data_IF_772974467481
#
_entry.id   IF_772974467481
#
_cell.length_a   1.000
_cell.length_b   1.000
_cell.length_c   1.000
_cell.angle_alpha   90.00
_cell.angle_beta   90.00
_cell.angle_gamma   90.00
#
_symmetry.space_group_name_H-M   'P 1'
#
loop_
_entity.id
_entity.type
_entity.pdbx_description
1 polymer ?
#
# COMPACT_ATOMS: atom_id res chain seq x y z
N UNK A 1 -20.82 51.81 -28.89
CA UNK A 1 -19.52 50.44 -29.06
C UNK A 1 -19.59 50.18 -27.52
N UNK A 2 -20.74 49.52 -27.43
CA UNK A 2 -20.41 48.67 -25.78
C UNK A 2 -21.19 47.97 -25.51
N UNK A 3 -21.50 46.75 -26.35
CA UNK A 3 -21.78 45.71 -25.67
C UNK A 3 -20.73 44.32 -25.91
N UNK A 4 -20.31 43.85 -25.10
CA UNK A 4 -19.43 42.34 -25.09
C UNK A 4 -18.93 42.23 -23.83
N UNK A 5 -19.33 42.92 -22.75
CA UNK A 5 -18.41 42.85 -21.59
C UNK A 5 -18.39 41.87 -20.24
N UNK A 6 -19.70 41.87 -20.35
CA UNK A 6 -21.00 41.29 -19.10
C UNK A 6 -20.56 39.71 -19.52
N UNK A 7 -20.53 38.86 -19.97
CA UNK A 7 -20.35 37.63 -20.08
C UNK A 7 -19.16 36.76 -19.12
N UNK A 8 -18.17 37.55 -19.73
CA UNK A 8 -16.96 36.58 -19.23
C UNK A 8 -16.88 35.79 -17.59
N UNK A 9 -17.31 36.88 -16.76
CA UNK A 9 -17.02 37.09 -14.99
C UNK A 9 -17.83 35.93 -14.91
N UNK A 10 -18.95 36.02 -15.75
CA UNK A 10 -19.73 34.25 -14.85
C UNK A 10 -19.13 33.12 -15.42
N UNK A 11 -18.20 32.78 -16.35
CA UNK A 11 -17.80 31.34 -16.79
C UNK A 11 -16.41 31.48 -16.11
N UNK A 12 -15.69 32.39 -15.52
CA UNK A 12 -14.42 31.92 -14.37
C UNK A 12 -15.34 32.12 -13.24
N UNK A 13 -16.43 32.24 -12.60
CA UNK A 13 -16.75 31.67 -11.35
C UNK A 13 -17.07 30.36 -11.10
N UNK A 14 -17.23 30.04 -12.58
CA UNK A 14 -18.02 28.61 -12.31
C UNK A 14 -16.29 27.30 -12.63
N UNK A 15 -15.47 27.62 -12.47
CA UNK A 15 -14.25 27.04 -12.63
C UNK A 15 -13.62 26.61 -11.22
N UNK A 16 -13.94 27.55 -10.41
CA UNK A 16 -12.84 27.21 -9.11
C UNK A 16 -13.96 26.79 -8.25
N UNK A 17 -15.25 26.21 -8.85
CA UNK A 17 -16.02 25.19 -7.68
C UNK A 17 -16.44 23.70 -8.16
N UNK A 18 -15.46 23.53 -8.60
CA UNK A 18 -15.45 22.08 -9.90
C UNK A 18 -13.44 21.35 -8.96
N UNK A 19 -12.64 22.33 -8.21
CA UNK A 19 -11.78 21.68 -7.84
C UNK A 19 -11.43 21.31 -6.17
N UNK A 20 -12.77 21.02 -5.70
CA UNK A 20 -12.49 19.85 -4.65
C UNK A 20 -12.35 19.19 -4.97
N UNK A 21 -11.35 18.58 -5.11
CA UNK A 21 -11.19 17.12 -4.76
C UNK A 21 -11.57 16.61 -3.35
N UNK A 22 -12.08 15.48 -3.35
CA UNK A 22 -12.41 14.85 -2.31
C UNK A 22 -11.29 13.94 -1.50
N UNK A 23 -10.98 14.53 -0.44
CA UNK A 23 -9.65 14.07 0.33
C UNK A 23 -9.88 12.70 -0.14
N UNK A 24 -9.13 11.69 -0.58
CA UNK A 24 -8.85 10.41 -0.30
C UNK A 24 -9.28 10.31 0.97
N UNK A 25 -9.96 9.44 1.21
CA UNK A 25 -10.38 8.24 2.39
C UNK A 25 -9.46 7.68 2.99
N UNK A 26 -8.69 7.99 4.07
CA UNK A 26 -7.86 7.75 4.49
C UNK A 26 -8.08 5.74 4.79
N UNK A 27 -6.96 5.36 3.76
CA UNK A 27 -7.31 4.20 3.99
C UNK A 27 -5.90 3.20 4.80
N UNK A 28 -6.79 3.15 5.58
CA UNK A 28 -6.02 2.34 6.74
C UNK A 28 -4.84 1.39 6.70
N UNK A 29 -5.21 0.47 5.79
CA UNK A 29 -4.21 -0.37 5.27
C UNK A 29 -3.06 0.03 4.69
N UNK A 30 -2.96 1.14 4.37
CA UNK A 30 -1.50 1.80 3.91
C UNK A 30 -0.79 1.61 5.26
N UNK A 31 0.56 1.49 4.95
CA UNK A 31 1.78 1.40 5.96
C UNK A 31 2.75 0.00 5.76
N UNK A 32 3.60 -0.30 6.51
CA UNK A 32 3.99 -1.62 6.20
C UNK A 32 3.52 -2.42 7.62
N UNK A 33 3.23 -3.27 7.65
CA UNK A 33 2.55 -4.51 8.42
C UNK A 33 4.18 -6.03 8.21
N UNK A 34 3.90 -7.26 9.81
CA UNK A 34 4.48 -7.92 9.33
C UNK A 34 3.40 -9.22 9.89
N UNK A 35 3.87 -10.44 9.53
CA UNK A 35 2.75 -11.74 9.94
C UNK A 35 3.67 -12.67 10.09
N UNK A 36 2.86 -13.77 10.47
CA UNK A 36 4.18 -14.69 10.57
C UNK A 36 2.82 -16.32 9.84
N UNK A 37 3.18 -17.25 9.46
CA UNK A 37 2.41 -18.69 9.07
C UNK A 37 2.54 -19.64 10.21
N UNK A 38 1.69 -20.54 9.88
CA UNK A 38 1.54 -21.85 10.53
C UNK A 38 3.00 -22.31 11.51
N UNK A 39 3.39 -22.45 10.07
CA UNK A 39 5.02 -23.23 10.33
C UNK A 39 6.04 -21.72 10.63
N UNK A 40 5.73 -20.69 11.24
CA UNK A 40 6.01 -19.43 11.81
C UNK A 40 7.75 -18.88 10.78
N UNK A 41 6.85 -19.46 9.63
CA UNK A 41 7.87 -18.43 8.69
C UNK A 41 7.75 -16.99 8.68
N UNK A 42 8.01 -16.12 8.61
CA UNK A 42 8.25 -14.45 8.74
C UNK A 42 7.72 -13.97 7.32
N UNK A 43 6.90 -13.03 7.50
CA UNK A 43 6.57 -11.79 6.30
C UNK A 43 6.13 -10.76 6.63
N UNK A 44 6.83 -9.57 5.71
CA UNK A 44 6.22 -8.20 5.66
C UNK A 44 5.47 -7.54 4.53
N UNK A 45 4.69 -6.93 4.43
CA UNK A 45 3.93 -6.40 3.85
C UNK A 45 4.58 -4.81 3.84
N UNK A 46 4.37 -4.19 2.20
CA UNK A 46 5.03 -2.71 2.11
C UNK A 46 3.57 -2.53 1.71
N UNK A 47 2.43 -1.68 1.91
CA UNK A 47 1.85 -0.97 1.06
C UNK A 47 1.34 -0.07 1.14
N UNK A 48 1.33 0.73 -0.36
CA UNK A 48 1.01 2.01 -0.60
C UNK A 48 0.38 2.48 -1.63
N UNK A 49 -0.23 3.40 -1.79
CA UNK A 49 -1.39 3.35 -2.85
C UNK A 49 -2.11 2.00 -3.65
N UNK A 50 -1.59 1.80 -4.44
CA UNK A 50 -2.32 0.28 -5.06
C UNK A 50 -1.51 -0.63 -5.66
N UNK A 51 -0.26 -0.62 -4.84
CA UNK A 51 0.45 -1.08 -4.60
C UNK A 51 1.21 -2.24 -2.96
N UNK A 52 0.96 -3.50 -3.52
CA UNK A 52 1.53 -4.49 -2.10
C UNK A 52 3.13 -5.39 -2.43
N UNK A 53 4.43 -4.95 -1.49
CA UNK A 53 4.96 -5.39 -1.96
C UNK A 53 5.47 -6.25 -0.20
N UNK A 54 4.99 -7.95 -1.02
CA UNK A 54 5.24 -8.41 0.28
C UNK A 54 6.69 -9.24 0.25
N UNK A 55 7.23 -9.59 1.55
CA UNK A 55 8.81 -10.22 1.54
C UNK A 55 8.43 -11.10 2.15
N UNK A 56 8.73 -12.52 1.94
CA UNK A 56 8.99 -13.60 2.69
C UNK A 56 9.66 -14.14 2.31
N UNK A 57 10.28 -15.14 4.03
CA UNK A 57 11.69 -15.54 3.65
C UNK A 57 12.37 -16.28 2.80
N UNK A 58 10.91 -17.70 2.62
CA UNK A 58 11.73 -18.44 1.77
C UNK A 58 11.27 -17.99 0.02
N UNK A 59 10.54 -17.07 0.00
CA UNK A 59 9.91 -16.98 -1.53
C UNK A 59 10.89 -15.71 -2.22
N UNK A 60 11.48 -14.55 -1.05
CA UNK A 60 11.70 -13.40 -1.60
C UNK A 60 11.04 -12.73 -1.52
N UNK A 61 11.22 -11.37 -2.66
CA UNK A 61 10.11 -10.33 -2.95
C UNK A 61 8.97 -10.53 -3.90
N UNK A 62 7.86 -10.03 -3.33
CA UNK A 62 6.91 -10.43 -4.67
C UNK A 62 5.78 -9.12 -4.74
N UNK A 63 5.33 -8.63 -5.81
CA UNK A 63 4.33 -7.41 -6.07
C UNK A 63 3.22 -8.01 -6.30
N UNK A 64 2.30 -7.24 -5.94
CA UNK A 64 0.87 -7.41 -6.22
C UNK A 64 0.11 -6.13 -6.48
N UNK A 65 -0.54 -5.59 -7.83
CA UNK A 65 -1.27 -4.26 -7.62
C UNK A 65 -2.81 -4.89 -6.56
N UNK A 66 -3.22 -4.24 -6.13
CA UNK A 66 -4.38 -4.39 -5.29
C UNK A 66 -5.46 -3.36 -5.07
N UNK A 67 -6.71 -3.42 -4.88
CA UNK A 67 -8.30 -2.83 -5.17
C UNK A 67 -8.66 -3.41 -3.28
N UNK A 68 -9.07 -2.39 -2.46
CA UNK A 68 -10.53 -2.88 -1.62
C UNK A 68 -11.60 -2.29 -1.39
N UNK A 69 -12.69 -3.44 -2.24
CA UNK A 69 -13.81 -3.66 -2.03
C UNK A 69 -14.66 -3.36 -1.35
N UNK A 70 -15.28 -2.97 -0.39
CA UNK A 70 -15.66 -2.92 1.06
C UNK A 70 -15.15 -3.84 2.04
N UNK A 71 -15.12 -4.97 2.02
CA UNK A 71 -14.54 -6.36 3.06
C UNK A 71 -13.66 -6.84 2.20
N UNK A 72 -13.32 -6.73 0.89
CA UNK A 72 -12.92 -7.90 -0.14
C UNK A 72 -11.24 -7.15 -0.09
N UNK A 73 -10.12 -7.86 -0.16
CA UNK A 73 -8.69 -7.14 -0.22
C UNK A 73 -8.73 -7.92 -1.83
N UNK A 74 -8.66 -7.26 -3.11
CA UNK A 74 -8.05 -7.99 -4.42
C UNK A 74 -6.90 -7.63 -4.75
N UNK A 75 -6.13 -8.96 -5.19
CA UNK A 75 -4.73 -8.73 -4.85
C UNK A 75 -4.47 -9.11 -6.68
N UNK A 76 -3.56 -8.58 -7.54
CA UNK A 76 -3.31 -9.11 -8.63
C UNK A 76 -2.09 -8.80 -8.95
N UNK A 77 -0.98 -10.33 -9.74
CA UNK A 77 0.31 -10.32 -10.23
C UNK A 77 0.32 -9.74 -11.14
N UNK A 78 1.57 -8.97 -11.30
CA UNK A 78 1.71 -8.77 -12.70
C UNK A 78 1.44 -9.64 -14.00
N UNK A 79 1.24 -10.91 -13.68
CA UNK A 79 0.82 -12.21 -14.52
C UNK A 79 -0.85 -12.14 -14.95
N UNK A 80 -1.30 -11.11 -14.07
CA UNK A 80 -2.83 -10.64 -13.83
C UNK A 80 -3.84 -12.16 -13.65
N UNK A 81 -2.71 -12.89 -12.53
CA UNK A 81 -3.38 -13.72 -11.29
C UNK A 81 -4.12 -12.40 -10.47
N UNK A 82 -5.54 -13.34 -10.22
CA UNK A 82 -6.01 -12.52 -9.61
C UNK A 82 -6.33 -13.59 -7.96
N UNK A 83 -6.87 -12.94 -6.39
CA UNK A 83 -6.92 -13.36 -5.33
C UNK A 83 -7.39 -12.78 -4.65
N UNK A 84 -8.74 -13.09 -4.16
CA UNK A 84 -9.35 -12.57 -3.36
C UNK A 84 -9.75 -12.58 -2.11
N UNK A 85 -9.59 -12.08 -1.06
CA UNK A 85 -9.04 -12.41 0.53
C UNK A 85 -10.62 -11.57 1.03
N UNK A 86 -11.15 -12.40 2.11
CA UNK A 86 -11.94 -11.20 2.91
C UNK A 86 -10.81 -10.45 4.06
N UNK A 87 -11.52 -9.07 4.38
CA UNK A 87 -10.82 -8.32 5.34
C UNK A 87 -11.62 -8.66 6.28
N UNK A 88 -11.14 -9.92 7.49
CA UNK A 88 -11.99 -10.05 8.48
C UNK A 88 -11.94 -8.29 9.51
N UNK A 89 -10.28 -7.74 9.93
CA UNK A 89 -10.42 -6.71 10.34
C UNK A 89 -9.35 -6.18 9.87
N UNK A 90 -9.47 -4.82 10.14
CA UNK A 90 -8.67 -3.90 9.89
C UNK A 90 -8.87 -2.14 10.66
N UNK A 91 -7.56 -2.31 11.51
CA UNK A 91 -7.45 -1.47 12.54
C UNK A 91 -6.03 -0.57 12.25
N UNK A 92 -5.64 0.38 12.80
CA UNK A 92 -4.48 1.31 12.96
C UNK A 92 -3.39 0.45 12.91
N UNK A 93 -3.77 -0.39 13.69
CA UNK A 93 -2.29 -1.76 14.16
C UNK A 93 -2.75 -3.37 14.01
N UNK A 94 -4.14 -3.47 13.51
CA UNK A 94 -3.99 -4.89 13.39
C UNK A 94 -4.46 -5.21 12.35
N UNK A 95 -4.03 -6.15 10.81
CA UNK A 95 -4.92 -5.77 9.94
C UNK A 95 -4.85 -7.88 9.77
N UNK A 96 -6.28 -8.60 8.89
CA UNK A 96 -6.35 -9.81 9.36
C UNK A 96 -7.09 -10.14 8.19
N UNK A 97 -6.53 -11.33 6.98
CA UNK A 97 -7.07 -11.60 6.48
C UNK A 97 -7.35 -12.96 5.90
N UNK A 98 -8.64 -13.44 4.86
CA UNK A 98 -8.77 -14.79 4.51
C UNK A 98 -8.98 -15.32 3.68
N UNK A 99 -9.38 -16.38 3.15
CA UNK A 99 -9.66 -16.97 2.49
C UNK A 99 -9.68 -18.79 2.43
N UNK A 100 -10.01 -19.45 1.54
CA UNK A 100 -10.33 -20.58 1.25
C UNK A 100 -8.97 -21.63 1.76
N UNK A 101 -7.59 -20.67 2.20
CA UNK A 101 -6.81 -21.83 2.11
C UNK A 101 -5.95 -21.47 3.53
N UNK A 102 -6.15 -20.18 4.00
CA UNK A 102 -6.01 -19.71 5.08
C UNK A 102 -6.51 -18.50 5.75
N UNK A 103 -5.51 -18.66 7.06
CA UNK A 103 -5.97 -16.88 7.90
C UNK A 103 -4.74 -15.94 8.00
N UNK A 104 -4.30 -14.65 7.47
CA UNK A 104 -2.94 -14.21 7.90
C UNK A 104 -3.20 -13.38 9.08
N UNK A 105 -2.68 -13.13 9.77
CA UNK A 105 -2.62 -11.94 11.18
C UNK A 105 -1.26 -11.49 10.64
N UNK A 106 -1.63 -9.67 10.62
CA UNK A 106 -0.54 -8.75 10.43
C UNK A 106 -0.43 -7.90 11.83
N UNK A 107 0.31 -7.67 11.77
CA UNK A 107 0.97 -6.45 12.81
C UNK A 107 1.64 -5.23 12.71
N UNK A 108 1.21 -3.95 12.59
CA UNK A 108 1.73 -2.84 11.89
C UNK A 108 2.90 -2.48 12.65
N UNK A 109 3.94 -2.50 11.40
CA UNK A 109 5.48 -2.05 11.83
C UNK A 109 5.47 -0.50 12.49
N UNK A 110 5.95 0.11 13.08
CA UNK A 110 6.35 1.30 13.42
C UNK A 110 7.90 1.52 13.48
N UNK A 111 8.35 1.63 11.82
CA UNK A 111 9.60 1.95 11.58
C UNK A 111 9.48 4.00 11.34
N UNK A 112 10.79 4.27 11.51
CA UNK A 112 11.14 5.33 11.61
C UNK A 112 10.47 6.01 10.00
N UNK A 113 11.02 5.14 8.71
CA UNK A 113 10.76 5.54 7.40
C UNK A 113 9.96 4.22 6.62
N UNK A 114 8.86 4.43 5.69
CA UNK A 114 8.59 3.57 5.00
C UNK A 114 9.36 3.00 3.89
N UNK A 115 8.74 1.98 3.35
CA UNK A 115 9.89 1.20 2.54
C UNK A 115 9.53 1.72 0.90
N UNK A 116 8.46 2.93 0.29
CA UNK A 116 8.49 3.29 -0.78
C UNK A 116 9.13 4.49 -0.73
N UNK A 117 9.35 4.99 0.51
CA UNK A 117 9.91 6.51 0.88
C UNK A 117 11.49 5.86 0.55
N UNK A 118 11.35 5.13 1.17
CA UNK A 118 13.16 4.79 1.51
C UNK A 118 13.50 4.29 -0.39
N UNK A 119 12.28 3.99 -0.85
CA UNK A 119 12.54 3.50 -1.98
C UNK A 119 13.13 4.64 -2.94
N UNK A 120 12.30 5.87 -3.37
CA UNK A 120 12.42 7.18 -3.46
C UNK A 120 13.90 8.27 -3.03
N UNK A 121 14.09 7.93 -2.03
CA UNK A 121 15.61 8.52 -1.91
C UNK A 121 16.67 7.53 -1.27
N UNK A 122 17.64 8.29 -2.06
CA UNK A 122 18.50 7.41 -2.77
C UNK A 122 19.26 6.74 -1.43
N UNK A 123 19.14 7.68 -0.48
CA UNK A 123 19.95 7.22 0.74
C UNK A 123 19.69 6.59 1.90
N UNK A 124 18.18 6.60 1.78
CA UNK A 124 17.10 6.23 3.05
C UNK A 124 16.93 4.65 2.24
N UNK A 125 17.21 4.76 1.23
CA UNK A 125 16.81 3.42 0.52
C UNK A 125 18.06 2.28 0.61
N UNK A 126 19.25 3.02 0.50
CA UNK A 126 20.76 1.86 1.43
C UNK A 126 20.42 1.49 2.56
N UNK A 127 20.26 3.05 3.27
CA UNK A 127 19.67 2.34 4.96
C UNK A 127 18.58 1.46 5.39
N UNK A 128 17.46 1.61 4.43
CA UNK A 128 16.50 0.41 4.67
C UNK A 128 16.80 -0.93 3.73
N UNK A 129 17.86 -0.89 3.28
CA UNK A 129 18.15 -2.34 2.77
C UNK A 129 19.41 -3.14 3.16
N UNK A 130 20.38 -2.29 4.27
CA UNK A 130 21.21 -2.55 5.23
C UNK A 130 20.52 -3.01 6.55
N UNK A 131 19.51 -2.62 6.39
CA UNK A 131 18.55 -3.17 7.88
C UNK A 131 17.74 -4.25 7.78
N UNK A 132 17.12 -4.29 6.47
CA UNK A 132 16.65 -5.28 5.90
C UNK A 132 17.34 -6.47 5.65
N UNK A 133 18.28 -6.27 4.95
CA UNK A 133 19.41 -7.66 5.07
C UNK A 133 19.71 -8.14 6.28
N UNK A 134 20.48 -7.07 7.15
CA UNK A 134 20.48 -7.53 8.55
C UNK A 134 19.46 -8.08 9.32
N UNK A 135 17.80 -7.81 9.27
CA UNK A 135 17.16 -8.39 9.91
C UNK A 135 16.64 -9.72 9.21
N UNK A 136 16.85 -9.95 7.71
CA UNK A 136 16.78 -11.44 7.03
C UNK A 136 18.15 -11.93 6.65
N UNK A 137 19.10 -12.52 7.38
CA UNK A 137 20.56 -12.83 7.21
C UNK A 137 20.61 -13.70 5.78
N UNK A 138 19.45 -14.62 5.39
CA UNK A 138 19.18 -15.38 4.46
C UNK A 138 19.64 -14.85 3.12
N UNK A 139 18.89 -13.81 2.83
CA UNK A 139 18.88 -12.69 1.69
C UNK A 139 20.37 -12.33 1.43
N UNK A 140 21.40 -13.16 0.49
CA UNK A 140 22.39 -12.73 -0.74
C UNK A 140 21.79 -11.80 -1.43
N UNK A 141 22.29 -10.41 -1.30
CA UNK A 141 21.98 -9.94 -2.80
C UNK A 141 23.29 -9.74 -2.77
N UNK A 142 23.59 -10.08 -4.39
CA UNK A 142 24.77 -10.46 -4.96
C UNK A 142 24.76 -8.76 -5.84
#
# INVERSE_FOLDING_TARGET
MKWKMKNYILFTLLLIIVSCKPDKPDNKLMGNWYGFDTDSAYYELYIKDTLIILNHENLGLAEYVYELDDNKLITTTPLFFERVWNVDSLTDSTFVISDTLGVHHFQKMHVDVDYFQSMSDSLQYYRFREDFVARNPKLKID
#
